data_IF_204380298960
#
_entry.id   IF_204380298960
#
_cell.length_a   1.000
_cell.length_b   1.000
_cell.length_c   1.000
_cell.angle_alpha   90.00
_cell.angle_beta   90.00
_cell.angle_gamma   90.00
#
_symmetry.space_group_name_H-M   'P 1'
#
loop_
_entity.id
_entity.type
_entity.pdbx_description
1 polymer ?
#
# COMPACT_ATOMS: atom_id res chain seq x y z
N UNK A 1 4.76 19.89 12.78
CA UNK A 1 4.32 18.45 12.82
C UNK A 1 4.24 17.52 11.54
N UNK A 2 4.11 18.19 10.46
CA UNK A 2 3.80 17.47 9.23
C UNK A 2 5.23 16.86 8.79
N UNK A 3 6.35 17.49 8.99
CA UNK A 3 7.90 17.27 9.09
C UNK A 3 7.89 15.25 9.67
N UNK A 4 7.78 15.75 10.95
CA UNK A 4 8.00 14.22 11.76
C UNK A 4 6.73 12.50 11.64
N UNK A 5 5.96 13.75 10.73
CA UNK A 5 4.65 12.36 10.45
C UNK A 5 5.30 11.89 9.41
N UNK A 6 6.01 12.73 8.38
CA UNK A 6 6.47 12.03 7.14
C UNK A 6 7.91 11.21 7.18
N UNK A 7 8.62 11.76 7.81
CA UNK A 7 9.40 10.82 8.47
C UNK A 7 9.06 9.49 8.67
N UNK A 8 7.89 9.33 10.24
CA UNK A 8 7.17 8.30 10.80
C UNK A 8 6.90 7.56 9.12
N UNK A 9 6.52 8.42 8.26
CA UNK A 9 5.35 7.39 7.21
C UNK A 9 6.78 6.56 6.24
N UNK A 10 7.70 7.63 6.25
CA UNK A 10 8.79 6.61 5.58
C UNK A 10 9.68 5.97 6.35
N UNK A 11 10.18 5.83 7.72
CA UNK A 11 10.48 4.48 8.55
C UNK A 11 9.82 3.41 8.16
N UNK A 12 8.24 3.84 8.51
CA UNK A 12 7.46 2.78 8.89
C UNK A 12 6.91 1.84 7.73
N UNK A 13 6.99 2.80 6.62
CA UNK A 13 7.24 1.88 5.14
C UNK A 13 8.52 1.80 4.45
N UNK A 14 9.24 1.95 4.54
CA UNK A 14 10.60 1.30 3.89
C UNK A 14 11.17 -0.08 4.83
N UNK A 15 10.31 0.11 6.50
CA UNK A 15 10.76 -1.42 7.43
C UNK A 15 9.67 -2.34 6.42
N UNK A 16 8.71 -2.37 5.52
CA UNK A 16 7.89 -3.27 5.43
C UNK A 16 8.81 -4.04 4.23
N UNK A 17 10.02 -3.18 3.68
CA UNK A 17 10.65 -4.15 2.56
C UNK A 17 12.06 -5.08 2.88
N UNK A 18 12.33 -4.78 4.66
CA UNK A 18 13.09 -5.27 5.72
C UNK A 18 12.77 -6.58 5.90
N UNK A 19 11.43 -6.36 6.81
CA UNK A 19 10.43 -7.14 7.17
C UNK A 19 10.08 -8.50 6.17
N UNK A 20 9.88 -7.93 4.65
CA UNK A 20 10.04 -9.07 3.62
C UNK A 20 11.31 -9.53 3.45
N UNK A 21 12.63 -8.77 3.23
CA UNK A 21 13.89 -9.85 3.54
C UNK A 21 13.83 -10.76 3.96
N UNK A 22 13.91 -10.04 5.44
CA UNK A 22 14.40 -11.24 6.61
C UNK A 22 13.63 -12.56 6.47
N UNK A 23 11.99 -11.95 6.94
CA UNK A 23 10.62 -12.99 6.89
C UNK A 23 10.13 -13.86 6.09
N UNK A 24 11.01 -14.07 5.18
CA UNK A 24 10.46 -14.85 3.74
C UNK A 24 11.55 -15.72 3.59
N UNK A 25 12.32 -15.60 4.45
CA UNK A 25 14.22 -16.68 4.20
C UNK A 25 13.34 -18.12 5.49
N UNK A 26 12.29 -18.08 6.50
CA UNK A 26 11.85 -18.80 7.29
C UNK A 26 10.62 -19.16 7.10
N UNK A 27 9.53 -18.50 6.88
CA UNK A 27 7.77 -18.51 6.22
C UNK A 27 7.66 -17.70 4.87
N UNK A 28 6.84 -18.86 4.44
CA UNK A 28 5.74 -18.05 3.34
C UNK A 28 5.93 -16.69 3.45
N UNK A 29 5.62 -16.02 2.52
CA UNK A 29 5.29 -14.89 2.03
C UNK A 29 3.51 -14.57 2.32
N UNK A 30 3.15 -15.20 2.22
CA UNK A 30 1.66 -15.68 2.09
C UNK A 30 1.31 -15.73 3.61
N UNK A 31 1.85 -16.70 4.21
CA UNK A 31 1.54 -16.52 5.56
C UNK A 31 2.03 -15.30 6.89
N UNK A 32 3.30 -14.92 6.66
CA UNK A 32 3.56 -13.68 6.64
C UNK A 32 2.52 -12.48 6.39
N UNK A 33 2.42 -11.91 5.60
CA UNK A 33 1.23 -11.23 5.20
C UNK A 33 -0.28 -11.56 5.92
N UNK A 34 -0.52 -13.07 6.23
CA UNK A 34 -1.90 -13.01 6.79
C UNK A 34 -2.03 -12.69 8.34
N UNK A 35 -0.21 -13.06 9.09
CA UNK A 35 -0.16 -12.37 10.34
C UNK A 35 0.01 -10.86 10.67
N UNK A 36 0.82 -10.26 9.54
CA UNK A 36 0.83 -8.77 9.33
C UNK A 36 -0.67 -7.52 9.61
N UNK A 37 -1.37 -8.54 9.04
CA UNK A 37 -2.92 -7.85 8.19
C UNK A 37 -4.11 -8.80 9.44
N UNK A 38 -3.95 -9.68 9.42
CA UNK A 38 -5.06 -10.60 9.95
C UNK A 38 -5.62 -9.59 11.72
N UNK A 39 -4.30 -9.24 12.52
CA UNK A 39 -4.70 -8.75 13.85
C UNK A 39 -4.77 -7.63 13.40
N UNK A 40 -4.66 -6.68 12.44
CA UNK A 40 -5.11 -5.13 12.34
C UNK A 40 -6.30 -5.09 11.89
N UNK A 41 -6.77 -6.00 10.78
CA UNK A 41 -8.43 -5.95 10.50
C UNK A 41 -9.67 -6.23 11.35
N UNK A 42 -8.82 -7.22 12.47
CA UNK A 42 -10.16 -7.50 13.08
C UNK A 42 -10.32 -6.64 14.09
N UNK A 43 -8.77 -5.71 14.77
CA UNK A 43 -9.16 -4.31 15.52
C UNK A 43 -9.53 -3.60 15.18
N UNK A 44 -8.98 -3.13 13.89
CA UNK A 44 -9.99 -2.11 13.06
C UNK A 44 -11.68 -2.26 13.01
N UNK A 45 -11.93 -3.59 12.65
CA UNK A 45 -13.35 -4.14 12.12
C UNK A 45 -14.29 -4.03 13.99
N UNK A 46 -13.34 -4.56 14.83
CA UNK A 46 -13.69 -4.28 16.12
C UNK A 46 -14.25 -2.25 16.30
N UNK A 47 -12.79 -1.90 15.93
CA UNK A 47 -13.12 -0.17 16.46
C UNK A 47 -13.93 0.19 15.65
N UNK A 48 -14.45 -0.26 14.60
CA UNK A 48 -15.47 0.33 13.63
C UNK A 48 -17.04 -0.24 14.27
N UNK A 49 -16.98 -1.61 14.58
CA UNK A 49 -18.36 -1.93 15.20
C UNK A 49 -18.94 -1.47 16.45
N UNK A 50 -17.70 -0.91 17.54
CA UNK A 50 -18.09 -0.35 18.19
C UNK A 50 -18.38 1.00 18.76
N UNK A 51 -17.48 1.98 17.56
CA UNK A 51 -17.86 3.68 17.50
C UNK A 51 -18.70 3.54 16.58
N UNK A 52 -19.55 2.57 16.21
CA UNK A 52 -20.49 2.47 15.01
C UNK A 52 -20.33 3.32 13.95
N UNK A 53 -19.13 3.62 13.29
CA UNK A 53 -18.69 4.26 12.46
C UNK A 53 -19.65 4.02 10.50
N UNK A 54 -19.70 2.65 10.69
CA UNK A 54 -20.50 2.25 9.79
C UNK A 54 -21.53 2.10 9.73
N UNK A 55 -22.29 2.90 10.28
CA UNK A 55 -24.09 3.61 10.96
C UNK A 55 -24.38 4.31 9.33
N UNK A 56 -24.94 3.79 8.86
CA UNK A 56 -25.85 4.62 7.46
C UNK A 56 -24.91 4.82 6.18
N UNK A 57 -23.80 4.13 6.42
CA UNK A 57 -23.21 3.97 4.95
C UNK A 57 -23.57 2.48 4.47
N UNK A 58 -23.68 3.20 2.96
CA UNK A 58 -24.86 2.02 2.23
C UNK A 58 -23.68 1.00 1.85
N UNK A 59 -24.29 -0.40 1.44
CA UNK A 59 -23.58 -1.31 1.26
C UNK A 59 -23.04 -1.32 0.37
N UNK A 60 -23.36 -1.16 -1.27
CA UNK A 60 -22.51 -0.28 -2.32
C UNK A 60 -21.15 0.31 -1.91
N UNK A 61 -21.12 1.43 -0.97
CA UNK A 61 -19.58 1.83 -0.97
C UNK A 61 -19.28 1.08 0.12
N UNK A 62 -19.43 0.50 0.86
CA UNK A 62 -18.76 -0.48 2.01
C UNK A 62 -18.17 -1.80 0.50
N UNK A 63 -18.78 -1.89 -0.36
CA UNK A 63 -17.88 -2.80 -1.03
C UNK A 63 -17.20 -2.31 -2.54
N UNK A 64 -17.65 -1.29 -2.58
CA UNK A 64 -16.56 -0.32 -3.26
C UNK A 64 -15.35 -0.30 -2.55
N UNK A 65 -15.57 0.06 -1.20
CA UNK A 65 -14.04 0.82 -0.52
C UNK A 65 -13.83 -0.69 -0.18
N UNK A 66 -14.18 -1.79 -0.33
CA UNK A 66 -13.60 -3.12 0.33
C UNK A 66 -12.71 -3.39 -1.23
N UNK A 67 -13.23 -3.28 -2.39
CA UNK A 67 -12.15 -3.66 -3.92
C UNK A 67 -11.34 -2.82 -3.68
N UNK A 68 -10.90 -1.53 -3.59
CA UNK A 68 -10.55 -0.56 -3.50
C UNK A 68 -8.85 -1.21 -2.47
N UNK A 69 -9.59 -1.32 -1.15
CA UNK A 69 -8.87 -1.90 0.15
C UNK A 69 -8.03 -3.14 -0.37
N UNK A 70 -8.71 -4.13 -1.14
CA UNK A 70 -7.90 -5.02 -1.30
C UNK A 70 -7.19 -5.02 -2.22
N UNK A 71 -7.17 -4.86 -3.75
CA UNK A 71 -6.26 -3.99 -4.46
C UNK A 71 -5.09 -3.37 -3.59
N UNK A 72 -5.53 -2.31 -2.97
CA UNK A 72 -4.16 -1.49 -2.44
C UNK A 72 -3.33 -2.25 -1.40
N UNK A 73 -3.75 -3.18 -0.95
CA UNK A 73 -3.13 -4.29 0.33
C UNK A 73 -2.94 -5.63 -0.42
N UNK A 74 -3.63 -5.82 -1.09
CA UNK A 74 -3.24 -7.74 -1.47
C UNK A 74 -2.45 -7.06 -2.72
N UNK A 75 -3.18 -6.90 -3.63
CA UNK A 75 -2.85 -6.58 -5.31
C UNK A 75 -1.72 -5.61 -4.85
N UNK A 76 -0.81 -5.05 -3.95
CA UNK A 76 0.55 -4.40 -4.10
C UNK A 76 1.66 -5.92 -2.88
N UNK A 77 0.92 -5.38 -1.84
CA UNK A 77 1.84 -6.12 -0.71
C UNK A 77 2.45 -7.58 -1.04
N UNK A 78 1.64 -8.66 -1.70
CA UNK A 78 1.47 -9.53 -2.27
C UNK A 78 2.50 -10.05 -3.65
N UNK A 79 2.90 -9.16 -3.85
CA UNK A 79 3.34 -9.35 -5.40
C UNK A 79 4.64 -8.86 -4.86
N UNK A 80 4.71 -8.03 -4.39
CA UNK A 80 6.29 -7.42 -4.13
C UNK A 80 6.99 -8.23 -2.43
N UNK A 81 6.16 -9.06 -1.81
CA UNK A 81 6.82 -9.75 -1.20
C UNK A 81 6.92 -11.44 -1.81
N UNK A 82 6.60 -11.68 -3.00
CA UNK A 82 6.27 -12.75 -3.72
C UNK A 82 7.55 -12.23 -4.47
N UNK A 83 8.00 -11.23 -5.16
CA UNK A 83 9.20 -11.32 -5.57
C UNK A 83 9.93 -11.28 -4.88
N UNK A 84 10.30 -10.68 -3.89
CA UNK A 84 11.39 -10.42 -2.65
C UNK A 84 11.72 -12.64 -2.37
N UNK A 85 10.67 -12.70 -1.77
CA UNK A 85 10.95 -14.36 -2.04
C UNK A 85 11.25 -15.19 -2.82
N UNK A 86 11.24 -14.49 -4.02
CA UNK A 86 11.62 -15.51 -5.12
C UNK A 86 13.34 -14.80 -5.63
N UNK A 87 14.21 -14.17 -4.46
CA UNK A 87 15.32 -13.90 -4.42
C UNK A 87 15.20 -12.60 -4.93
N UNK A 88 14.13 -12.06 -5.65
CA UNK A 88 14.83 -10.54 -5.97
C UNK A 88 15.30 -9.53 -5.25
N UNK A 89 16.44 -8.53 -5.33
CA UNK A 89 16.49 -8.37 -4.10
C UNK A 89 15.73 -6.43 -3.77
N UNK A 90 15.80 -6.57 -2.52
CA UNK A 90 14.91 -5.47 -2.08
C UNK A 90 15.25 -4.06 -2.42
N UNK A 91 16.22 -3.34 -2.90
CA UNK A 91 16.47 -2.35 -3.16
C UNK A 91 15.65 -2.20 -4.92
N UNK A 92 16.12 -3.39 -5.63
CA UNK A 92 15.44 -3.27 -7.25
C UNK A 92 14.00 -3.24 -7.07
N UNK A 93 13.14 -4.79 -5.81
CA UNK A 93 11.59 -4.32 -5.69
C UNK A 93 11.35 -2.93 -5.92
N UNK A 94 12.20 -2.30 -4.71
CA UNK A 94 11.58 -0.58 -4.39
C UNK A 94 11.52 0.67 -5.42
N UNK A 95 12.69 0.17 -6.41
CA UNK A 95 12.98 0.74 -7.38
C UNK A 95 11.54 0.74 -8.25
N UNK A 96 11.32 -0.40 -8.70
CA UNK A 96 10.27 -1.06 -9.60
C UNK A 96 8.76 -0.39 -8.41
N UNK A 97 8.71 -0.30 -7.46
CA UNK A 97 7.43 0.11 -6.30
C UNK A 97 7.81 1.45 -6.73
N UNK A 98 8.72 2.49 -7.18
CA UNK A 98 8.66 3.62 -6.80
C UNK A 98 8.02 4.49 -8.54
N UNK A 99 8.04 3.59 -9.03
CA UNK A 99 7.29 3.71 -10.17
C UNK A 99 5.96 4.03 -10.49
N UNK A 100 5.28 3.39 -9.37
CA UNK A 100 3.57 3.33 -9.17
C UNK A 100 3.05 5.22 -9.23
N UNK A 101 3.78 5.96 -8.98
CA UNK A 101 3.29 7.71 -8.95
C UNK A 101 3.12 8.07 -10.17
N UNK A 102 4.20 7.60 -11.48
CA UNK A 102 3.97 7.59 -13.08
C UNK A 102 3.19 7.07 -13.23
N UNK A 103 2.71 5.61 -12.96
CA UNK A 103 1.45 5.20 -13.32
C UNK A 103 0.24 5.77 -12.96
N UNK A 104 0.03 6.24 -11.51
CA UNK A 104 -0.72 7.08 -11.44
C UNK A 104 -1.03 8.35 -12.58
N UNK A 105 0.07 8.79 -12.10
CA UNK A 105 0.31 10.48 -13.39
C UNK A 105 -0.65 10.41 -14.71
N UNK A 106 0.39 9.45 -15.08
CA UNK A 106 -0.20 8.58 -16.52
C UNK A 106 -1.66 8.47 -16.87
N UNK A 107 -2.24 7.73 -15.96
CA UNK A 107 -3.22 7.05 -16.03
C UNK A 107 -4.80 8.20 -15.03
N UNK A 108 -4.37 8.85 -14.05
CA UNK A 108 -5.51 10.00 -13.74
C UNK A 108 -6.16 10.76 -14.80
N UNK A 109 -5.54 11.24 -16.06
CA UNK A 109 -5.96 11.66 -16.73
C UNK A 109 -6.94 10.82 -17.52
N UNK A 110 -6.97 9.90 -18.30
CA UNK A 110 -7.86 8.93 -19.02
C UNK A 110 -8.67 8.23 -18.25
N UNK A 111 -8.87 8.20 -17.38
CA UNK A 111 -9.35 7.37 -16.04
C UNK A 111 -10.41 8.04 -15.72
N UNK A 112 -10.11 9.07 -14.89
CA UNK A 112 -10.09 10.37 -13.54
C UNK A 112 -11.16 11.64 -14.18
N UNK A 113 -10.30 12.01 -15.63
CA UNK A 113 -10.63 13.00 -16.10
C UNK A 113 -9.51 14.45 -15.55
N UNK A 114 -8.94 14.11 -14.54
CA UNK A 114 -7.84 14.49 -13.65
C UNK A 114 -6.48 15.08 -14.39
N UNK A 115 -5.98 16.42 -14.65
CA UNK A 115 -5.26 17.14 -15.13
C UNK A 115 -4.00 17.14 -14.17
N UNK A 116 -2.87 16.20 -14.57
CA UNK A 116 -1.46 16.57 -13.69
C UNK A 116 -0.51 17.74 -14.37
N UNK A 117 -0.50 18.82 -13.21
CA UNK A 117 0.03 20.20 -13.31
C UNK A 117 1.39 19.88 -13.65
N UNK A 118 2.29 20.84 -14.57
CA UNK A 118 3.73 20.52 -15.23
C UNK A 118 4.31 20.72 -14.04
N UNK A 119 4.40 21.46 -12.89
CA UNK A 119 5.25 21.28 -11.70
C UNK A 119 5.37 19.52 -10.97
N UNK A 120 4.21 18.96 -10.97
CA UNK A 120 3.96 17.77 -10.78
C UNK A 120 4.80 16.90 -11.43
N UNK A 121 4.60 16.85 -12.99
CA UNK A 121 5.76 16.18 -13.93
C UNK A 121 7.19 16.45 -13.83
N UNK A 122 7.58 17.59 -13.26
CA UNK A 122 8.98 17.88 -12.80
C UNK A 122 9.14 17.37 -11.36
N UNK A 123 8.55 17.48 -10.74
CA UNK A 123 9.01 16.52 -9.15
C UNK A 123 8.83 15.03 -9.33
N UNK A 124 8.30 14.95 -10.34
CA UNK A 124 8.87 13.13 -10.90
C UNK A 124 9.45 12.94 -11.48
N UNK A 125 9.77 13.49 -12.41
CA UNK A 125 11.10 13.53 -13.12
C UNK A 125 12.92 13.68 -12.41
N UNK A 126 12.38 13.97 -10.73
CA UNK A 126 13.56 14.83 -10.43
C UNK A 126 13.74 13.80 -9.19
N UNK A 127 12.51 12.82 -8.75
CA UNK A 127 12.60 11.29 -7.69
C UNK A 127 12.69 10.26 -8.36
#
# INVERSE_FOLDING_TARGET
MTVVAAAGFVLAWSSGFLIAAIGTVEVPATTLLLWRFAPLAVLLVGLVAATGAARGIAPRTLGRQALIGAFAQLGYCAFVYAAIAAGIATGTTALIDAVQPLVVATLVGPLLGLRVRGAQWAGLALG
#
